data_IF_451082862587
#
_entry.id   IF_451082862587
#
_cell.length_a   1.000
_cell.length_b   1.000
_cell.length_c   1.000
_cell.angle_alpha   90.00
_cell.angle_beta   90.00
_cell.angle_gamma   90.00
#
_symmetry.space_group_name_H-M   'P 1'
#
loop_
_entity.id
_entity.type
_entity.pdbx_description
1 polymer ?
#
# COMPACT_ATOMS: atom_id res chain seq x y z
N UNK A 1 8.67 -10.33 4.09
CA UNK A 1 8.30 -9.79 5.65
C UNK A 1 8.08 -8.49 4.92
N UNK A 2 8.14 -8.13 6.17
CA UNK A 2 7.77 -6.19 6.31
C UNK A 2 8.96 -5.29 7.53
N UNK A 3 9.01 -3.73 6.85
CA UNK A 3 10.44 -3.36 7.99
C UNK A 3 9.40 -1.93 8.07
N UNK A 4 9.83 -1.44 8.85
CA UNK A 4 9.88 0.31 9.23
C UNK A 4 10.28 0.81 9.67
N UNK A 5 11.71 2.31 8.51
CA UNK A 5 12.68 2.55 9.14
C UNK A 5 12.11 3.76 9.74
N UNK A 6 13.62 4.63 10.17
CA UNK A 6 12.88 6.25 10.35
C UNK A 6 14.64 6.33 9.99
N UNK A 7 14.74 7.72 9.51
CA UNK A 7 15.11 8.49 8.57
C UNK A 7 15.97 8.14 7.33
N UNK A 8 15.22 7.00 6.34
CA UNK A 8 15.78 6.72 5.41
C UNK A 8 15.97 7.88 4.21
N UNK A 9 17.08 8.16 3.37
CA UNK A 9 17.61 9.41 2.46
C UNK A 9 17.64 10.86 3.45
N UNK A 10 17.07 11.00 4.10
CA UNK A 10 16.69 12.41 4.77
C UNK A 10 17.34 12.52 5.87
N UNK A 11 17.48 11.47 6.82
CA UNK A 11 18.29 11.98 7.70
C UNK A 11 17.42 12.16 9.17
N UNK A 12 17.72 11.59 10.49
CA UNK A 12 16.97 11.10 11.73
C UNK A 12 16.20 12.63 11.89
N UNK A 13 15.01 12.00 12.62
CA UNK A 13 13.94 12.85 12.69
C UNK A 13 12.39 13.63 11.38
N UNK A 14 13.18 13.19 10.10
CA UNK A 14 12.52 13.48 9.13
C UNK A 14 11.46 12.59 8.36
N UNK A 15 12.43 11.44 8.56
CA UNK A 15 11.01 10.50 7.71
C UNK A 15 11.16 9.32 8.32
N UNK A 16 9.43 8.77 8.38
CA UNK A 16 8.99 7.27 8.94
C UNK A 16 8.48 6.71 7.27
N UNK A 17 8.82 5.53 6.81
CA UNK A 17 8.33 5.06 5.77
C UNK A 17 8.82 3.15 6.16
N UNK A 18 7.83 2.61 5.26
CA UNK A 18 7.33 0.88 5.46
C UNK A 18 8.17 0.59 3.69
N UNK A 19 8.64 -1.00 4.22
CA UNK A 19 9.02 -1.38 3.37
C UNK A 19 8.20 -2.86 3.14
N UNK A 20 7.54 -3.36 1.82
CA UNK A 20 7.14 -4.84 2.34
C UNK A 20 7.72 -5.53 1.17
N UNK A 21 8.31 -7.09 1.34
CA UNK A 21 8.38 -7.83 0.13
C UNK A 21 7.60 -9.39 0.68
N UNK A 22 7.63 -9.91 -1.03
CA UNK A 22 6.66 -11.11 -0.73
C UNK A 22 7.09 -11.98 -1.13
N UNK A 23 7.21 -13.65 -1.26
CA UNK A 23 8.14 -14.38 -2.12
C UNK A 23 6.83 -15.01 -3.05
N UNK A 24 6.78 -15.18 -4.16
CA UNK A 24 6.14 -16.55 -5.23
C UNK A 24 7.06 -17.38 -5.17
N UNK A 25 6.92 -18.21 -4.66
CA UNK A 25 7.70 -20.09 -4.71
C UNK A 25 6.78 -20.71 -4.98
N UNK A 26 5.51 -20.47 -6.01
CA UNK A 26 4.35 -21.09 -6.91
C UNK A 26 3.17 -22.33 -5.99
N UNK A 27 3.42 -21.81 -4.58
CA UNK A 27 2.59 -22.66 -3.83
C UNK A 27 0.86 -21.61 -4.01
N UNK A 28 -0.44 -22.35 -3.36
CA UNK A 28 -1.76 -22.18 -4.03
C UNK A 28 -1.66 -20.93 -2.51
N UNK A 29 -0.87 -21.24 -1.08
CA UNK A 29 -0.90 -20.40 0.10
C UNK A 29 -0.40 -18.88 -0.62
N UNK A 30 1.20 -19.12 -1.43
CA UNK A 30 1.86 -17.78 -1.56
C UNK A 30 0.74 -17.14 -2.86
N UNK A 31 -0.11 -17.91 -3.94
CA UNK A 31 -1.24 -16.77 -4.48
C UNK A 31 -2.20 -16.18 -3.56
N UNK A 32 -2.98 -16.72 -2.70
CA UNK A 32 -3.60 -15.93 -2.00
C UNK A 32 -3.22 -14.98 -1.14
N UNK A 33 -1.63 -15.08 -0.36
CA UNK A 33 -1.03 -14.02 -0.11
C UNK A 33 -0.56 -12.85 -0.95
N UNK A 34 -0.25 -12.96 -1.98
CA UNK A 34 -0.29 -12.54 -2.95
C UNK A 34 -0.93 -11.52 -3.20
N UNK A 35 -2.04 -12.15 -3.83
CA UNK A 35 -3.45 -11.20 -4.39
C UNK A 35 -3.92 -10.63 -2.97
N UNK A 36 -3.34 -11.12 -1.99
CA UNK A 36 -4.32 -9.71 -0.85
C UNK A 36 -2.90 -8.69 -0.73
N UNK A 37 -1.66 -8.80 -0.68
CA UNK A 37 -0.52 -7.41 -0.38
C UNK A 37 -0.63 -6.44 -1.47
N UNK A 38 -0.72 -7.75 -2.79
CA UNK A 38 -0.80 -6.46 -4.20
C UNK A 38 -1.85 -5.86 -4.40
N UNK A 39 -2.93 -6.20 -3.54
CA UNK A 39 -3.97 -4.91 -3.61
C UNK A 39 -3.39 -4.11 -2.41
N UNK A 40 -3.74 -4.69 -1.39
CA UNK A 40 -3.24 -3.12 -0.39
C UNK A 40 -2.53 -2.41 -0.56
N UNK A 41 -1.07 -3.40 -0.80
CA UNK A 41 0.12 -2.10 -0.72
C UNK A 41 0.20 -0.68 -1.66
N UNK A 42 -1.01 -0.70 -2.63
CA UNK A 42 -0.73 0.20 -3.60
C UNK A 42 -2.03 0.79 -3.29
N UNK A 43 -3.13 -0.13 -2.81
CA UNK A 43 -4.13 0.20 -2.74
C UNK A 43 -4.00 1.25 -1.33
N UNK A 44 -3.29 1.07 0.03
CA UNK A 44 -2.65 2.48 0.57
C UNK A 44 -2.28 3.95 0.24
N UNK A 45 -1.43 3.64 -0.72
CA UNK A 45 -1.24 4.57 -1.64
C UNK A 45 -2.43 5.61 -2.39
N UNK A 46 -3.45 5.31 -3.06
CA UNK A 46 -4.51 5.81 -3.43
C UNK A 46 -5.67 5.43 -2.12
N UNK A 47 -5.34 5.22 -1.13
CA UNK A 47 -6.60 5.82 -0.03
C UNK A 47 -5.70 7.04 0.75
N UNK A 48 -4.20 7.51 0.86
CA UNK A 48 -3.60 8.45 1.36
C UNK A 48 -3.64 9.57 0.54
N UNK A 49 -3.98 9.26 -0.83
CA UNK A 49 -4.05 10.73 -1.59
C UNK A 49 -5.63 10.95 -2.03
N UNK A 50 -6.61 10.02 -1.68
CA UNK A 50 -7.56 10.19 -1.88
C UNK A 50 -8.01 11.26 -0.44
N UNK A 51 -7.76 10.91 0.96
CA UNK A 51 -7.99 11.55 2.19
C UNK A 51 -7.15 12.91 1.71
N UNK A 52 -6.35 12.55 1.44
CA UNK A 52 -5.68 14.71 0.97
C UNK A 52 -6.45 15.20 -0.27
N UNK A 53 -7.42 14.50 -0.61
CA UNK A 53 -8.50 15.66 -1.43
C UNK A 53 -7.52 15.32 -2.74
N UNK A 54 -7.00 14.74 -3.23
CA UNK A 54 -7.02 14.55 -4.70
C UNK A 54 -8.08 13.66 -6.01
N UNK A 55 -8.46 14.29 -6.75
CA UNK A 55 -9.46 13.76 -7.78
C UNK A 55 -9.02 12.69 -8.39
N UNK A 56 -7.48 12.56 -9.11
CA UNK A 56 -7.53 11.39 -9.53
C UNK A 56 -7.23 9.85 -8.74
N UNK A 57 -7.05 10.14 -7.31
CA UNK A 57 -7.40 9.61 -6.32
C UNK A 57 -8.59 8.89 -5.92
N UNK A 58 -9.67 9.45 -5.91
CA UNK A 58 -11.07 9.65 -6.05
C UNK A 58 -12.01 8.97 -7.21
N UNK A 59 -11.47 9.23 -8.59
CA UNK A 59 -11.41 8.41 -9.61
C UNK A 59 -10.92 7.02 -9.69
N UNK A 60 -9.92 7.19 -9.44
CA UNK A 60 -8.82 5.64 -9.51
C UNK A 60 -9.81 4.76 -8.01
N UNK A 61 -9.63 4.84 -6.46
CA UNK A 61 -10.83 4.58 -5.69
C UNK A 61 -11.73 3.89 -6.26
N UNK A 62 -12.81 4.77 -7.56
CA UNK A 62 -13.94 4.14 -8.06
C UNK A 62 -13.86 2.81 -8.52
N UNK A 63 -12.86 3.54 -9.75
CA UNK A 63 -12.59 2.42 -10.47
C UNK A 63 -11.94 1.19 -10.24
N UNK A 64 -11.37 0.97 -8.90
CA UNK A 64 -10.82 -0.46 -8.53
C UNK A 64 -11.50 -0.81 -6.87
N UNK A 65 -12.22 -0.06 -6.87
CA UNK A 65 -13.59 -0.32 -5.51
C UNK A 65 -12.58 -0.08 -4.12
N UNK A 66 -11.45 0.57 -4.15
CA UNK A 66 -11.32 0.50 -2.93
C UNK A 66 -11.79 2.01 -1.57
N UNK A 67 -12.95 2.55 -2.29
CA UNK A 67 -13.50 3.60 -1.20
C UNK A 67 -14.63 2.96 -0.18
N UNK A 68 -14.91 1.31 -0.50
CA UNK A 68 -15.38 0.95 0.55
C UNK A 68 -14.41 0.48 1.83
N UNK A 69 -13.17 0.61 1.40
CA UNK A 69 -11.96 0.35 2.39
C UNK A 69 -11.83 1.82 3.68
N UNK A 70 -12.60 2.54 3.24
CA UNK A 70 -12.01 3.67 4.53
C UNK A 70 -13.63 4.22 5.04
N UNK A 71 -14.41 3.12 5.16
CA UNK A 71 -15.33 2.76 6.82
C UNK A 71 -14.35 2.21 7.68
#
# INVERSE_FOLDING_TARGET
WVSLHHGGGVGMGYSIHSGMVIVADGTPEAAARLSRVLRNDPGMGVIRHLDAGYDIAKDTAAIHSLDGMYK
#
